data_IF_187168906036
#
_entry.id   IF_187168906036
#
_cell.length_a   1.000
_cell.length_b   1.000
_cell.length_c   1.000
_cell.angle_alpha   90.00
_cell.angle_beta   90.00
_cell.angle_gamma   90.00
#
_symmetry.space_group_name_H-M   'P 1'
#
loop_
_entity.id
_entity.type
_entity.pdbx_description
1 polymer ?
#
# COMPACT_ATOMS: atom_id res chain seq x y z
N UNK A 1 -14.22 2.99 -1.28
CA UNK A 1 -14.30 4.20 -1.71
C UNK A 1 -14.70 4.43 -3.45
N UNK A 2 -15.27 4.76 -4.01
CA UNK A 2 -15.43 5.22 -5.40
C UNK A 2 -15.73 6.74 -5.43
N UNK A 3 -14.90 7.30 -6.74
CA UNK A 3 -15.77 8.58 -6.66
C UNK A 3 -15.62 9.89 -6.09
N UNK A 4 -14.82 9.43 -4.64
CA UNK A 4 -14.32 10.75 -3.70
C UNK A 4 -13.01 10.80 -3.24
N UNK A 5 -13.21 12.35 -3.05
CA UNK A 5 -11.74 13.22 -2.53
C UNK A 5 -11.32 13.48 -1.56
N UNK A 6 -10.13 13.64 -1.09
CA UNK A 6 -10.22 14.42 0.19
C UNK A 6 -10.23 12.91 1.21
N UNK A 7 -9.77 11.73 0.96
CA UNK A 7 -10.29 10.74 1.96
C UNK A 7 -9.21 10.32 2.62
N UNK A 8 -9.50 10.57 4.23
CA UNK A 8 -8.15 9.95 5.24
C UNK A 8 -8.51 8.70 6.12
N UNK A 9 -8.03 7.76 5.75
CA UNK A 9 -8.17 6.74 6.68
C UNK A 9 -7.13 6.58 7.99
N UNK A 10 -7.54 6.82 9.18
CA UNK A 10 -6.12 6.73 10.11
C UNK A 10 -6.98 6.21 11.35
N UNK A 11 -5.62 5.44 12.19
CA UNK A 11 -5.94 4.32 13.25
C UNK A 11 -7.06 3.52 13.23
N UNK A 12 -7.03 2.50 11.90
CA UNK A 12 -8.05 1.81 11.79
C UNK A 12 -7.69 0.49 11.88
N UNK A 13 -8.31 -0.17 12.25
CA UNK A 13 -7.80 -1.71 12.99
C UNK A 13 -8.99 -2.83 11.71
N UNK A 14 -8.10 -3.40 10.39
CA UNK A 14 -8.62 -3.66 9.87
C UNK A 14 -8.43 -5.45 9.37
N UNK A 15 -9.28 -6.04 9.86
CA UNK A 15 -9.16 -7.73 9.21
C UNK A 15 -10.24 -8.51 8.99
N UNK A 16 -9.98 -9.30 8.44
CA UNK A 16 -11.26 -10.55 7.97
C UNK A 16 -10.88 -12.12 8.60
N UNK A 17 -10.91 -13.03 8.08
CA UNK A 17 -10.14 -14.25 7.76
C UNK A 17 -9.67 -14.56 6.68
N UNK A 18 -8.81 -15.56 6.87
CA UNK A 18 -8.41 -16.55 5.78
C UNK A 18 -8.74 -18.02 5.59
N UNK A 19 -9.51 -18.16 6.41
CA UNK A 19 -10.07 -19.43 6.23
C UNK A 19 -11.43 -19.46 5.01
N UNK A 20 -11.90 -18.31 4.95
CA UNK A 20 -12.85 -17.88 3.71
C UNK A 20 -12.18 -18.00 2.15
N UNK A 21 -12.25 -18.37 1.29
CA UNK A 21 -11.98 -17.82 -0.40
C UNK A 21 -11.63 -16.32 -0.42
N UNK A 22 -9.89 -16.08 -1.64
CA UNK A 22 -10.10 -14.70 -1.17
C UNK A 22 -10.73 -13.93 -1.95
N UNK A 23 -11.70 -14.56 -2.05
CA UNK A 23 -13.12 -13.62 -3.49
C UNK A 23 -14.84 -13.73 -2.58
N UNK A 24 -14.68 -14.03 -1.18
CA UNK A 24 -15.30 -14.08 -0.28
C UNK A 24 -15.73 -12.85 0.46
N UNK A 25 -14.64 -11.83 0.48
CA UNK A 25 -14.71 -10.88 1.42
C UNK A 25 -13.64 -9.70 0.82
N UNK A 26 -13.66 -9.39 -0.32
CA UNK A 26 -12.83 -8.85 -1.12
C UNK A 26 -11.77 -8.19 -0.72
N UNK A 27 -11.77 -6.91 -0.70
CA UNK A 27 -10.13 -6.06 -0.20
C UNK A 27 -10.61 -5.45 1.40
N UNK A 28 -10.12 -5.02 1.92
CA UNK A 28 -9.99 -4.19 3.15
C UNK A 28 -10.09 -3.03 3.33
N UNK A 29 -9.37 -2.07 1.84
CA UNK A 29 -9.45 -0.25 1.84
C UNK A 29 -8.98 -0.64 0.44
N UNK A 30 -10.52 -0.50 -0.07
CA UNK A 30 -10.20 -0.27 -1.62
C UNK A 30 -10.79 1.15 -2.16
N UNK A 31 -10.17 1.51 -3.35
CA UNK A 31 -10.27 3.26 -3.66
C UNK A 31 -10.71 2.69 -5.25
N UNK A 32 -10.97 3.43 -6.33
CA UNK A 32 -11.62 3.29 -7.26
C UNK A 32 -12.28 4.24 -8.02
N UNK A 33 -12.86 4.42 -9.34
CA UNK A 33 -13.70 5.31 -10.00
C UNK A 33 -13.13 6.85 -9.75
N UNK A 34 -11.82 6.62 -10.23
CA UNK A 34 -11.24 8.30 -10.04
C UNK A 34 -11.05 8.79 -8.87
N UNK A 35 -11.35 8.17 -7.30
CA UNK A 35 -11.01 8.23 -6.21
C UNK A 35 -9.41 9.14 -6.33
N UNK A 36 -9.30 10.45 -5.18
CA UNK A 36 -8.55 10.74 -5.74
C UNK A 36 -7.83 11.66 -3.88
N UNK A 37 -6.66 12.27 -3.74
CA UNK A 37 -6.15 12.93 -2.79
C UNK A 37 -6.86 11.95 -1.67
N UNK A 38 -5.92 10.56 -1.23
CA UNK A 38 -6.18 9.98 -0.72
C UNK A 38 -5.21 9.56 0.03
N UNK A 39 -5.09 9.33 1.83
CA UNK A 39 -4.47 9.03 3.01
C UNK A 39 -4.72 7.81 3.43
N UNK A 40 -3.61 7.12 3.98
CA UNK A 40 -4.10 5.94 4.83
C UNK A 40 -3.16 5.89 5.60
N UNK A 41 -3.00 6.14 7.17
CA UNK A 41 -2.03 6.50 8.10
C UNK A 41 -2.38 5.72 9.24
N UNK A 42 -0.73 5.24 9.67
CA UNK A 42 -1.39 4.46 10.95
C UNK A 42 -2.30 3.16 11.50
N UNK A 43 -2.77 2.58 10.54
CA UNK A 43 -3.97 1.55 10.23
C UNK A 43 -3.18 -0.02 10.59
N UNK A 44 -3.72 -0.05 11.32
CA UNK A 44 -3.24 -2.21 10.88
C UNK A 44 -4.08 -2.96 9.90
N UNK A 45 -3.51 -3.60 9.55
CA UNK A 45 -4.46 -4.49 8.39
C UNK A 45 -4.16 -5.52 8.32
N UNK A 46 -4.66 -6.76 8.93
CA UNK A 46 -4.41 -8.56 9.27
C UNK A 46 -5.53 -9.30 8.98
N UNK A 47 -4.78 -10.38 8.91
CA UNK A 47 -5.66 -11.56 8.47
C UNK A 47 -6.59 -11.53 7.65
N UNK A 48 -5.96 -10.81 6.41
CA UNK A 48 -6.84 -11.29 5.00
C UNK A 48 -6.24 -11.36 4.22
N UNK A 49 -6.58 -11.93 2.60
CA UNK A 49 -6.25 -12.06 1.53
C UNK A 49 -5.69 -10.73 0.49
N UNK A 50 -6.63 -9.41 0.83
CA UNK A 50 -6.02 -8.74 -0.17
C UNK A 50 -6.52 -7.26 0.72
N UNK A 51 -5.47 -6.37 1.03
CA UNK A 51 -5.55 -5.36 1.84
C UNK A 51 -6.02 -4.22 1.29
N UNK A 52 -5.74 -3.44 0.19
CA UNK A 52 -6.03 -2.60 -0.66
C UNK A 52 -5.65 -2.67 -2.02
N UNK A 53 -6.97 -2.01 -2.78
CA UNK A 53 -7.00 -1.89 -4.20
C UNK A 53 -6.89 -0.66 -4.47
N UNK A 54 -5.90 0.03 -5.28
CA UNK A 54 -6.41 1.24 -5.73
C UNK A 54 -6.04 1.36 -7.35
N UNK A 55 -7.53 1.62 -8.08
CA UNK A 55 -8.10 1.12 -9.04
C UNK A 55 -8.10 -0.21 -9.35
N UNK A 56 -10.02 -0.34 -9.82
CA UNK A 56 -10.17 -2.10 -9.84
C UNK A 56 -10.67 -2.49 -11.07
N UNK A 57 -9.82 -1.84 -12.39
CA UNK A 57 -9.83 -2.60 -13.65
C UNK A 57 -8.48 -1.93 -14.57
N UNK A 58 -7.85 -2.96 -15.30
CA UNK A 58 -7.02 -2.52 -16.32
C UNK A 58 -7.94 -1.52 -17.60
N UNK A 59 -8.89 -1.69 -17.40
CA UNK A 59 -9.77 -1.52 -18.66
C UNK A 59 -10.19 0.24 -18.05
N UNK A 60 -9.86 0.86 -17.24
CA UNK A 60 -10.72 1.93 -16.29
C UNK A 60 -9.72 3.17 -16.54
N UNK A 61 -9.13 3.25 -17.52
CA UNK A 61 -8.02 4.04 -17.75
C UNK A 61 -8.79 5.67 -17.89
N UNK A 62 -9.77 5.14 -18.95
CA UNK A 62 -10.54 6.86 -19.24
C UNK A 62 -11.05 7.39 -18.35
N UNK A 63 -11.13 7.03 -16.98
CA UNK A 63 -11.42 7.66 -15.55
C UNK A 63 -10.69 7.62 -14.54
N UNK A 64 -9.75 6.61 -14.09
CA UNK A 64 -8.57 6.70 -13.27
C UNK A 64 -7.20 7.65 -13.43
N UNK A 65 -6.87 7.62 -14.86
CA UNK A 65 -5.67 8.16 -15.13
C UNK A 65 -5.89 9.86 -14.63
N UNK A 66 -4.37 9.97 -14.36
CA UNK A 66 -4.28 11.23 -13.28
C UNK A 66 -4.84 11.41 -12.13
N UNK A 67 -5.60 10.54 -12.35
CA UNK A 67 -5.94 10.58 -10.56
C UNK A 67 -5.33 9.15 -9.83
N UNK A 68 -6.24 8.80 -8.57
CA UNK A 68 -5.53 7.86 -7.71
C UNK A 68 -4.54 8.15 -6.83
N UNK A 69 -4.06 9.42 -6.23
CA UNK A 69 -3.29 10.07 -5.89
C UNK A 69 -3.30 9.68 -4.52
N UNK A 70 -2.41 8.72 -4.02
CA UNK A 70 -2.76 7.94 -2.64
C UNK A 70 -1.20 8.00 -1.89
N UNK A 71 -1.29 8.79 0.03
CA UNK A 71 0.02 7.88 0.76
C UNK A 71 -0.41 7.07 1.53
N UNK A 72 0.45 6.26 1.94
CA UNK A 72 0.26 5.16 2.60
C UNK A 72 1.77 5.83 4.05
N UNK A 73 1.06 5.86 5.11
CA UNK A 73 2.18 6.32 5.85
C UNK A 73 1.81 5.83 7.44
N UNK A 74 3.25 4.82 8.12
CA UNK A 74 3.25 4.47 9.57
C UNK A 74 1.85 3.05 9.88
N UNK A 75 1.83 2.33 8.37
CA UNK A 75 0.57 1.36 8.55
C UNK A 75 1.40 0.07 8.61
N UNK A 76 0.80 -0.58 9.19
CA UNK A 76 1.23 -2.16 9.71
C UNK A 76 0.44 -3.13 8.82
N UNK A 77 0.64 -3.97 7.72
CA UNK A 77 0.31 -5.08 7.52
C UNK A 77 0.98 -6.24 8.01
N UNK A 78 0.17 -7.10 8.50
CA UNK A 78 0.65 -8.76 8.64
C UNK A 78 -0.57 -9.81 8.82
N UNK A 79 0.03 -10.19 8.11
CA UNK A 79 -0.44 -11.92 8.12
C UNK A 79 -1.87 -11.50 6.57
N UNK A 80 -0.63 -10.52 5.67
CA UNK A 80 -2.05 -10.71 4.57
C UNK A 80 -1.29 -11.35 2.96
N UNK A 81 -2.04 -11.61 2.71
CA UNK A 81 -1.25 -12.46 1.20
C UNK A 81 -1.27 -11.41 0.23
N UNK A 82 -1.60 -10.40 -0.26
CA UNK A 82 -1.40 -9.59 -1.46
C UNK A 82 -2.42 -8.27 -1.18
N UNK A 83 -1.63 -7.46 -1.83
CA UNK A 83 -2.35 -6.27 -2.15
C UNK A 83 -2.33 -4.96 -1.03
N UNK A 84 -0.42 -4.77 -0.76
CA UNK A 84 -0.64 -4.13 0.46
C UNK A 84 0.57 -2.69 -0.06
N UNK A 85 0.14 -2.11 -0.85
CA UNK A 85 -1.20 -1.88 -1.67
C UNK A 85 -0.85 -2.60 -2.69
N UNK A 86 -1.92 -2.96 -3.80
CA UNK A 86 -2.56 -3.04 -5.19
C UNK A 86 -2.25 -1.90 -5.92
N UNK A 87 -1.78 -0.94 -6.70
CA UNK A 87 -1.98 0.44 -7.95
C UNK A 87 -2.22 0.08 -8.89
N UNK A 88 -3.55 0.86 -9.94
CA UNK A 88 -2.84 0.98 -11.09
C UNK A 88 -3.48 2.27 -11.16
N UNK A 89 -2.71 3.29 -12.60
CA UNK A 89 -2.71 4.13 -13.28
C UNK A 89 -2.55 5.60 -12.30
N UNK A 90 -2.64 5.20 -11.24
CA UNK A 90 -2.21 6.42 -10.20
C UNK A 90 -0.93 6.49 -9.47
N UNK A 91 -0.41 7.26 -8.32
CA UNK A 91 0.53 7.59 -8.15
C UNK A 91 0.40 7.44 -6.39
N UNK A 92 1.61 6.50 -5.94
CA UNK A 92 1.09 6.18 -4.44
C UNK A 92 2.65 6.25 -3.89
N UNK A 93 2.97 7.00 -2.67
CA UNK A 93 3.73 7.24 -1.91
C UNK A 93 3.66 6.24 -0.47
N UNK A 94 4.67 5.42 -0.51
CA UNK A 94 4.41 4.55 0.53
C UNK A 94 5.66 4.35 1.80
N UNK A 95 5.71 4.67 2.98
CA UNK A 95 6.77 5.43 3.88
C UNK A 95 6.55 4.97 5.40
N UNK A 96 7.61 4.56 5.96
CA UNK A 96 7.42 4.23 7.58
C UNK A 96 6.58 3.27 7.74
N UNK A 97 5.84 2.07 6.79
CA UNK A 97 5.28 1.43 6.60
C UNK A 97 5.66 -0.45 7.26
N UNK A 98 5.36 -1.37 7.74
CA UNK A 98 6.01 -2.66 8.42
C UNK A 98 4.88 -3.64 7.30
N UNK A 99 5.65 -4.51 6.99
CA UNK A 99 4.84 -5.78 6.14
C UNK A 99 5.71 -6.62 6.75
N UNK A 100 4.29 -7.69 7.68
CA UNK A 100 4.93 -9.09 8.19
C UNK A 100 4.23 -9.96 7.47
N UNK A 101 4.84 -10.85 6.59
CA UNK A 101 4.26 -12.23 6.36
C UNK A 101 3.42 -12.10 4.51
N UNK A 102 3.37 -12.62 3.76
CA UNK A 102 2.55 -12.65 2.49
C UNK A 102 3.18 -12.61 1.40
N UNK A 103 2.39 -12.99 0.19
CA UNK A 103 3.15 -13.39 -1.26
C UNK A 103 3.78 -12.11 -2.11
N UNK A 104 2.76 -10.82 -1.88
CA UNK A 104 3.03 -10.23 -2.41
C UNK A 104 2.56 -8.32 -1.95
N UNK A 105 3.50 -7.54 -1.51
CA UNK A 105 2.95 -6.38 -0.90
C UNK A 105 2.82 -5.41 -2.43
N UNK A 106 3.58 -4.29 -2.15
CA UNK A 106 2.96 -3.01 -3.03
C UNK A 106 3.62 -3.65 -4.66
N UNK A 107 2.23 -3.83 -5.22
CA UNK A 107 2.48 -3.96 -6.65
C UNK A 107 1.92 -2.98 -7.81
N UNK A 108 2.89 -2.58 -8.26
CA UNK A 108 2.05 -1.60 -9.50
C UNK A 108 1.96 -1.70 -10.52
N UNK A 109 0.66 -1.44 -11.47
CA UNK A 109 0.63 -1.97 -13.08
C UNK A 109 -0.04 -0.70 -13.70
N UNK A 110 -0.65 -1.20 -15.03
CA UNK A 110 -1.47 0.33 -15.64
C UNK A 110 -0.65 1.53 -15.37
N UNK A 111 1.15 1.69 -15.79
CA UNK A 111 1.63 2.68 -16.16
C UNK A 111 1.89 3.39 -14.29
N UNK A 112 1.33 3.04 -12.86
CA UNK A 112 1.73 3.40 -12.12
C UNK A 112 2.87 3.77 -11.66
N UNK A 113 2.90 5.00 -10.58
CA UNK A 113 4.07 4.84 -10.11
C UNK A 113 3.79 5.10 -8.81
N UNK A 114 4.75 4.22 -7.85
CA UNK A 114 5.34 4.31 -6.51
C UNK A 114 6.78 4.83 -5.90
N UNK A 115 6.34 5.81 -4.74
CA UNK A 115 7.86 5.66 -4.18
C UNK A 115 7.51 5.07 -2.88
N UNK A 116 8.54 3.81 -2.52
CA UNK A 116 8.53 3.34 -1.74
C UNK A 116 9.66 3.48 -0.69
N UNK A 117 9.72 3.83 0.59
CA UNK A 117 10.68 4.46 1.13
C UNK A 117 10.84 4.01 2.81
N UNK A 118 11.50 4.03 3.31
CA UNK A 118 11.56 3.97 4.97
C UNK A 118 10.88 3.11 5.23
N UNK A 119 11.05 1.65 4.90
CA UNK A 119 10.26 0.45 4.79
C UNK A 119 10.79 -0.80 5.45
N UNK A 120 9.80 -1.80 5.80
CA UNK A 120 10.38 -2.88 6.22
C UNK A 120 9.56 -4.11 6.11
N UNK A 121 10.31 -5.18 5.31
CA UNK A 121 9.09 -6.63 4.97
C UNK A 121 9.69 -7.41 5.62
N UNK A 122 9.43 -8.30 6.10
CA UNK A 122 9.49 -9.48 7.17
C UNK A 122 8.85 -10.54 7.07
N UNK A 123 9.51 -12.00 6.43
CA UNK A 123 8.77 -12.44 5.63
C UNK A 123 7.23 -13.01 4.53
N UNK A 124 8.02 -11.48 3.64
CA UNK A 124 7.33 -11.46 2.89
C UNK A 124 8.27 -12.01 1.13
N UNK A 125 7.43 -12.70 -0.06
CA UNK A 125 8.13 -13.07 -0.86
C UNK A 125 8.46 -11.98 -2.30
N UNK A 126 7.75 -10.76 -1.81
CA UNK A 126 8.27 -10.16 -3.01
C UNK A 126 7.52 -8.84 -2.30
N UNK A 127 8.44 -7.81 -2.51
CA UNK A 127 8.25 -6.62 -2.07
C UNK A 127 7.76 -5.12 -2.20
N UNK A 128 8.23 -5.03 -3.72
CA UNK A 128 7.88 -3.89 -4.56
C UNK A 128 8.16 -4.70 -6.46
N UNK A 129 6.63 -4.77 -6.59
CA UNK A 129 6.56 -5.79 -7.59
C UNK A 129 6.14 -5.34 -8.84
N UNK A 130 5.71 -5.57 -10.51
CA UNK A 130 4.86 -5.59 -11.31
C UNK A 130 4.51 -6.43 -11.96
N UNK A 131 3.25 -7.07 -11.70
CA UNK A 131 2.84 -8.64 -12.30
C UNK A 131 1.67 -8.48 -12.55
N UNK A 132 0.89 -9.80 -13.13
CA UNK A 132 -0.26 -9.46 -13.34
C UNK A 132 -1.22 -8.44 -13.99
N UNK A 133 -0.54 -7.74 -15.24
CA UNK A 133 -1.04 -6.60 -15.32
C UNK A 133 -1.03 -6.70 -16.97
N UNK A 134 -1.58 -6.23 -18.12
CA UNK A 134 -1.63 -5.77 -19.18
C UNK A 134 -0.22 -4.57 -19.54
N UNK A 135 -0.30 -4.08 -18.50
CA UNK A 135 0.86 -3.14 -18.64
C UNK A 135 1.56 -2.94 -17.44
N UNK A 136 3.25 -2.91 -17.41
CA UNK A 136 3.65 -2.84 -16.24
C UNK A 136 3.61 -1.26 -15.52
N UNK A 137 3.89 -1.29 -14.08
CA UNK A 137 4.20 -0.57 -13.43
C UNK A 137 5.18 -0.07 -13.03
N UNK A 138 5.54 1.01 -12.04
CA UNK A 138 6.84 1.48 -11.60
C UNK A 138 6.89 1.97 -10.27
N UNK A 139 8.58 1.37 -9.70
CA UNK A 139 8.67 2.39 -8.43
C UNK A 139 9.78 2.88 -8.62
N UNK A 140 10.24 3.66 -7.68
CA UNK A 140 11.38 4.07 -7.02
C UNK A 140 11.57 3.98 -5.23
N UNK A 141 12.20 3.25 -4.99
CA UNK A 141 12.65 2.49 -4.10
C UNK A 141 13.80 3.58 -3.07
N UNK A 142 13.89 3.59 -1.72
CA UNK A 142 14.88 4.08 -0.88
C UNK A 142 14.59 3.31 0.16
N UNK A 143 15.86 3.23 0.71
CA UNK A 143 16.09 2.58 2.11
C UNK A 143 14.80 1.82 2.91
N UNK A 144 14.98 0.46 2.35
CA UNK A 144 13.78 0.00 2.49
C UNK A 144 14.89 -1.73 3.26
N UNK A 145 14.21 -1.85 4.52
CA UNK A 145 14.80 -3.46 4.79
C UNK A 145 13.92 -4.36 4.28
N UNK A 146 14.21 -5.20 3.24
CA UNK A 146 14.03 -6.28 2.78
C UNK A 146 14.06 -7.41 3.07
N UNK A 147 14.52 -8.07 3.94
CA UNK A 147 14.85 -9.19 5.01
C UNK A 147 15.11 -10.64 3.64
N UNK A 148 15.53 -10.58 2.74
CA UNK A 148 15.50 -11.40 1.95
C UNK A 148 14.42 -11.83 0.77
N UNK A 149 13.46 -10.32 0.94
CA UNK A 149 12.04 -10.12 -0.24
C UNK A 149 12.56 -9.77 -0.91
N UNK A 150 11.96 -10.05 -2.52
CA UNK A 150 12.63 -9.21 -3.80
C UNK A 150 12.04 -8.25 -3.91
N UNK A 151 12.60 -7.40 -4.62
CA UNK A 151 12.29 -5.89 -5.39
C UNK A 151 12.36 -5.63 -6.62
N UNK A 152 11.52 -6.17 -7.70
CA UNK A 152 12.00 -5.93 -8.99
C UNK A 152 11.15 -5.38 -9.89
N UNK A 153 10.37 -4.39 -9.10
CA UNK A 153 9.29 -3.65 -9.96
C UNK A 153 10.49 -2.56 -11.19
N UNK A 154 9.56 -2.28 -12.62
CA UNK A 154 10.29 -1.66 -12.88
C UNK A 154 10.69 -0.46 -12.97
N UNK A 155 11.92 -0.07 -12.46
CA UNK A 155 12.20 1.79 -12.54
C UNK A 155 11.48 2.87 -12.24
N UNK A 156 10.71 3.68 -11.71
CA UNK A 156 9.84 4.27 -11.91
C UNK A 156 10.64 5.79 -12.17
N UNK A 157 9.63 7.34 -12.38
CA UNK A 157 10.34 8.43 -12.08
C UNK A 157 9.86 9.35 -10.95
N UNK A 158 8.78 8.88 -9.89
CA UNK A 158 8.87 9.24 -8.83
C UNK A 158 9.36 9.61 -7.95
N UNK A 159 10.50 10.36 -7.75
CA UNK A 159 11.29 11.06 -6.81
C UNK A 159 11.38 11.43 -5.63
N UNK A 160 9.88 11.81 -5.41
CA UNK A 160 9.27 13.28 -4.94
C UNK A 160 7.75 13.26 -4.46
N UNK A 161 7.61 13.83 -3.66
CA UNK A 161 5.81 14.03 -3.49
C UNK A 161 5.50 15.54 -3.06
N UNK A 162 4.67 16.08 -3.35
CA UNK A 162 4.20 17.76 -3.07
C UNK A 162 3.98 17.99 -1.65
N UNK A 163 4.61 17.11 -0.85
CA UNK A 163 4.27 17.90 0.66
C UNK A 163 5.41 17.45 1.42
N UNK A 164 5.83 17.94 2.76
CA UNK A 164 6.66 17.80 3.38
C UNK A 164 6.28 16.57 4.26
N UNK A 165 7.16 15.72 4.79
CA UNK A 165 6.40 14.54 5.31
C UNK A 165 8.05 13.97 6.48
N UNK A 166 8.24 13.07 7.11
CA UNK A 166 8.99 12.64 7.71
C UNK A 166 9.31 11.13 7.26
N UNK A 167 10.25 10.79 6.85
CA UNK A 167 10.99 9.42 7.04
C UNK A 167 11.84 9.34 8.20
N UNK A 168 11.14 8.19 9.19
CA UNK A 168 12.10 7.73 10.35
C UNK A 168 13.49 6.94 9.83
N UNK A 169 13.56 6.65 8.67
CA UNK A 169 14.39 5.71 8.52
C UNK A 169 14.30 4.22 9.03
N UNK A 170 14.39 3.22 7.47
CA UNK A 170 14.05 1.98 7.53
C UNK A 170 14.36 0.49 9.51
N UNK A 171 15.27 1.60 9.84
CA UNK A 171 15.93 0.44 10.85
C UNK A 171 15.40 1.31 12.03
N UNK A 172 14.42 2.56 12.27
CA UNK A 172 13.40 2.47 13.40
C UNK A 172 11.81 2.01 12.97
N UNK A 173 11.63 2.18 11.82
CA UNK A 173 10.43 2.12 11.70
C UNK A 173 9.57 0.82 12.47
N UNK A 174 10.14 -0.12 12.49
CA UNK A 174 9.37 -1.45 13.61
C UNK A 174 9.14 -0.80 14.62
N UNK A 175 10.12 -0.62 15.35
CA UNK A 175 9.65 0.09 16.70
C UNK A 175 8.43 1.33 17.08
N UNK A 176 8.99 2.12 15.36
CA UNK A 176 7.21 2.98 15.50
C UNK A 176 5.90 2.56 15.26
N UNK A 177 6.27 1.59 14.81
CA UNK A 177 4.88 1.33 13.69
C UNK A 177 4.16 -0.01 14.67
N UNK A 178 4.69 -0.96 14.75
CA UNK A 178 4.39 -2.08 15.12
C UNK A 178 3.85 -1.53 17.09
N UNK A 179 2.98 -2.35 17.06
CA UNK A 179 1.57 -1.81 18.33
C UNK A 179 1.32 -0.49 18.68
N UNK A 180 1.56 0.49 17.66
CA UNK A 180 1.23 1.62 17.84
C UNK A 180 0.42 2.21 16.38
N UNK A 181 0.21 1.15 15.11
CA UNK A 181 -0.83 1.07 14.12
C UNK A 181 -2.06 0.35 14.80
N UNK A 182 -3.31 0.85 14.54
CA UNK A 182 -4.43 0.17 14.69
C UNK A 182 -5.18 1.40 15.55
N UNK A 183 -6.16 1.16 15.72
CA UNK A 183 -7.50 1.67 17.03
C UNK A 183 -6.68 1.64 18.77
N UNK A 184 -5.53 2.08 18.23
CA UNK A 184 -4.83 2.07 19.51
C UNK A 184 -5.16 3.76 20.28
N UNK A 185 -5.77 4.61 19.47
CA UNK A 185 -6.55 6.15 20.30
C UNK A 185 -7.07 5.76 21.40
N UNK A 186 -6.77 6.97 22.55
CA UNK A 186 -7.51 6.64 23.84
C UNK A 186 -8.35 8.11 23.84
N UNK A 187 -9.11 7.57 23.35
CA UNK A 187 -9.96 8.95 23.61
C UNK A 187 -10.68 9.40 25.40
N UNK A 188 -10.37 10.52 25.55
CA UNK A 188 -10.35 10.86 27.04
C UNK A 188 -11.45 11.52 27.46
#
# INVERSE_FOLDING_TARGET
>A
MQSSTNIWLDHLDLSSDQNSGKDFYDGLADFSHGADYLTVSNTYFHDHYKASLVGHSDNNGSEDKGKLRITYANNYFKNINSRMPLLRFGTAHVFNSVFEGGSTAVNTRMGAQALVESSVFKSVERAVLSIDSKEVGYAVTKDLLLNGALSDAPKGTLNSVPYSYSALGSAKVEAAVVGKAGNTLKLG
#
